data_IF_452041288679
#
_entry.id   IF_452041288679
#
_cell.length_a   1.000
_cell.length_b   1.000
_cell.length_c   1.000
_cell.angle_alpha   90.00
_cell.angle_beta   90.00
_cell.angle_gamma   90.00
#
_symmetry.space_group_name_H-M   'P 1'
#
loop_
_entity.id
_entity.type
_entity.pdbx_description
1 polymer ?
#
# COMPACT_ATOMS: atom_id res chain seq x y z
N UNK A 1 3.43 2.68 18.73
CA UNK A 1 2.44 4.38 19.21
C UNK A 1 1.18 4.05 18.52
N UNK A 2 0.30 4.11 19.46
CA UNK A 2 -1.00 3.67 18.54
C UNK A 2 -1.44 5.41 17.92
N UNK A 3 -2.14 5.24 16.82
CA UNK A 3 -2.77 6.61 16.08
C UNK A 3 -1.54 7.55 15.48
N UNK A 4 -0.70 6.53 14.41
CA UNK A 4 0.43 7.01 14.20
C UNK A 4 -0.23 7.11 12.60
N UNK A 5 -0.14 8.54 12.02
CA UNK A 5 -0.16 8.69 10.34
C UNK A 5 1.28 8.87 9.71
N UNK A 6 0.98 8.67 8.54
CA UNK A 6 2.35 9.43 7.67
C UNK A 6 1.22 9.59 6.05
N UNK A 7 2.07 10.53 6.13
CA UNK A 7 1.45 11.14 4.47
C UNK A 7 2.65 10.17 3.23
N UNK A 8 2.21 9.62 2.33
CA UNK A 8 2.81 9.09 1.01
C UNK A 8 2.75 9.70 -0.08
N UNK A 9 3.95 10.80 -0.20
CA UNK A 9 3.90 11.34 -1.61
C UNK A 9 3.48 10.43 -2.74
N UNK A 10 3.37 10.95 -4.30
CA UNK A 10 3.21 10.70 -5.41
C UNK A 10 4.14 9.95 -5.54
N UNK A 11 4.16 9.00 -5.74
CA UNK A 11 5.46 8.08 -6.74
C UNK A 11 6.17 7.16 -5.55
N UNK A 12 6.01 7.78 -4.38
CA UNK A 12 6.58 6.98 -3.60
C UNK A 12 6.63 5.20 -3.02
N UNK A 13 7.74 4.74 -3.58
CA UNK A 13 7.67 3.10 -3.21
C UNK A 13 7.68 3.49 -1.74
N UNK A 14 6.18 2.15 -1.51
CA UNK A 14 5.79 2.29 0.71
C UNK A 14 5.86 0.57 0.30
N UNK A 15 6.15 -0.16 1.67
CA UNK A 15 5.18 -1.46 1.98
C UNK A 15 5.08 -0.82 3.64
N UNK A 16 3.80 -1.69 3.87
CA UNK A 16 3.37 -1.75 5.45
C UNK A 16 3.54 -3.39 5.93
N UNK A 17 3.89 -3.68 7.26
CA UNK A 17 3.96 -4.71 8.14
C UNK A 17 3.65 -4.53 9.29
N UNK A 18 3.05 -6.17 9.87
CA UNK A 18 2.24 -5.69 11.42
C UNK A 18 3.82 -6.66 12.05
N UNK A 19 4.50 -5.97 12.52
CA UNK A 19 5.19 -7.05 13.62
C UNK A 19 5.03 -7.04 14.97
N UNK A 20 4.08 -6.81 14.73
CA UNK A 20 2.99 -6.91 16.24
C UNK A 20 2.44 -8.30 16.54
N UNK A 21 1.95 -8.73 17.61
CA UNK A 21 1.62 -10.22 17.58
C UNK A 21 0.04 -9.80 17.69
N UNK A 22 -0.64 -8.93 17.38
CA UNK A 22 -1.90 -8.58 17.22
C UNK A 22 -2.38 -7.92 16.37
N UNK A 23 -3.60 -8.63 15.58
CA UNK A 23 -4.08 -7.52 14.40
C UNK A 23 -4.14 -6.27 14.50
N UNK A 24 -3.45 -5.64 13.25
CA UNK A 24 -3.52 -4.04 13.25
C UNK A 24 -4.81 -3.64 12.31
N UNK A 25 -5.26 -2.54 12.75
CA UNK A 25 -6.14 -2.34 11.69
C UNK A 25 -5.81 -0.36 10.80
N UNK A 26 -5.55 -0.89 9.61
CA UNK A 26 -5.12 0.33 9.02
C UNK A 26 -7.02 0.89 8.27
N UNK A 27 -6.11 2.00 8.08
CA UNK A 27 -7.27 3.43 7.59
C UNK A 27 -6.16 3.96 6.27
N UNK A 28 -7.20 3.85 5.23
CA UNK A 28 -6.19 4.67 4.17
C UNK A 28 -6.51 5.64 3.54
N UNK A 29 -6.24 6.61 2.94
CA UNK A 29 -7.14 7.60 3.02
C UNK A 29 -6.23 8.48 1.32
N UNK A 30 -7.35 7.80 0.10
CA UNK A 30 -6.99 8.26 -0.81
C UNK A 30 -6.83 9.81 -1.19
N UNK A 31 -6.54 10.74 -1.80
CA UNK A 31 -6.75 12.09 -2.06
C UNK A 31 -6.07 12.14 -3.71
N UNK A 32 -6.63 12.30 -4.82
CA UNK A 32 -6.41 12.67 -6.16
C UNK A 32 -7.84 12.58 -7.16
N UNK A 33 -7.50 12.85 -7.72
CA UNK A 33 -9.07 12.96 -9.47
C UNK A 33 -9.13 11.54 -9.71
N UNK A 34 -8.14 11.16 -9.69
CA UNK A 34 -7.90 9.23 -10.53
C UNK A 34 -7.72 8.49 -9.18
N UNK A 35 -8.49 6.86 -9.09
CA UNK A 35 -7.54 6.30 -7.93
C UNK A 35 -8.31 4.94 -8.74
N UNK A 36 -7.90 4.99 -9.56
CA UNK A 36 -7.88 3.04 -10.61
C UNK A 36 -7.07 1.95 -10.22
N UNK A 37 -7.48 1.26 -10.16
CA UNK A 37 -6.28 -0.18 -9.75
C UNK A 37 -5.09 -0.31 -11.03
N UNK A 38 -5.26 0.64 -12.13
CA UNK A 38 -4.44 -0.01 -13.02
C UNK A 38 -2.99 1.39 -12.65
N UNK A 39 -3.53 2.38 -11.58
CA UNK A 39 -2.22 3.03 -11.22
C UNK A 39 -1.24 2.79 -10.67
N UNK A 40 -1.49 1.39 -10.12
CA UNK A 40 -0.92 0.74 -8.45
C UNK A 40 0.50 -0.15 -9.35
N UNK A 41 1.04 -0.14 -9.24
CA UNK A 41 2.45 -0.63 -9.54
C UNK A 41 2.77 -1.33 -8.86
N UNK A 42 2.62 -2.64 -8.82
CA UNK A 42 3.34 -3.80 -7.81
C UNK A 42 4.39 -4.23 -7.65
N UNK A 43 5.62 -4.07 -7.27
CA UNK A 43 6.99 -4.32 -7.28
C UNK A 43 7.25 -5.73 -6.78
N UNK A 44 6.84 -6.18 -5.71
CA UNK A 44 6.78 -7.53 -5.37
C UNK A 44 5.29 -8.16 -5.09
N UNK A 45 5.16 -9.33 -5.45
CA UNK A 45 3.72 -9.99 -5.58
C UNK A 45 3.92 -11.54 -5.02
N UNK A 46 4.29 -11.70 -3.72
CA UNK A 46 4.68 -12.60 -2.69
C UNK A 46 3.62 -13.49 -2.04
N UNK A 47 2.14 -12.60 -2.59
CA UNK A 47 0.79 -13.41 -2.61
C UNK A 47 0.05 -13.73 -3.47
N UNK A 48 0.79 -13.64 -4.73
CA UNK A 48 0.40 -14.30 -6.38
C UNK A 48 -0.88 -13.61 -6.57
N UNK A 49 -1.25 -12.39 -6.06
CA UNK A 49 -2.55 -11.88 -6.75
C UNK A 49 -2.27 -11.77 -8.24
N UNK A 50 -2.02 -12.13 -9.12
CA UNK A 50 -2.13 -12.30 -10.52
C UNK A 50 -2.09 -11.25 -11.54
N UNK A 51 -1.16 -10.20 -11.05
CA UNK A 51 -1.19 -9.10 -12.16
C UNK A 51 0.27 -8.63 -11.85
N UNK A 52 1.27 -9.62 -12.01
CA UNK A 52 2.30 -9.17 -11.83
C UNK A 52 3.37 -8.63 -13.09
N UNK A 53 4.00 -7.30 -12.41
CA UNK A 53 5.17 -6.50 -13.39
C UNK A 53 4.84 -6.49 -14.99
N UNK A 54 4.30 -5.66 -15.64
CA UNK A 54 4.82 -5.03 -16.85
C UNK A 54 6.58 -4.61 -16.94
N UNK A 55 7.43 -5.07 -17.38
CA UNK A 55 8.52 -4.24 -16.87
C UNK A 55 8.68 -3.57 -17.22
#
# INVERSE_FOLDING_TARGET
SENQSVYIPLGAVHRMENPGKVPMVLIEVQTGSYLGEDDIVRYDDIYARGQGAKG
#
